data_IF_377729995620
#
_entry.id   IF_377729995620
#
_cell.length_a   1.000
_cell.length_b   1.000
_cell.length_c   1.000
_cell.angle_alpha   90.00
_cell.angle_beta   90.00
_cell.angle_gamma   90.00
#
_symmetry.space_group_name_H-M   'P 1'
#
loop_
_entity.id
_entity.type
_entity.pdbx_description
1 polymer ?
#
# COMPACT_ATOMS: atom_id res chain seq x y z
N UNK A 1 -19.89 -7.80 -19.83
CA UNK A 1 -21.12 -6.79 -19.61
C UNK A 1 -20.64 -5.87 -18.52
N UNK A 2 -21.18 -4.80 -18.74
CA UNK A 2 -20.56 -3.70 -18.24
C UNK A 2 -21.15 -3.15 -16.57
N UNK A 3 -20.19 -2.23 -16.02
CA UNK A 3 -21.26 -2.00 -14.74
C UNK A 3 -22.77 -1.64 -14.84
N UNK A 4 -23.62 -2.14 -14.35
CA UNK A 4 -25.23 -1.72 -14.71
C UNK A 4 -25.64 -1.43 -12.56
N UNK A 5 -25.64 -0.21 -13.23
CA UNK A 5 -26.30 0.93 -11.99
C UNK A 5 -27.88 1.13 -12.39
N UNK A 6 -28.92 0.77 -10.99
CA UNK A 6 -30.04 0.90 -11.55
C UNK A 6 -30.04 1.98 -11.39
N UNK A 7 -31.17 2.99 -11.95
CA UNK A 7 -31.73 4.14 -12.38
C UNK A 7 -32.88 3.94 -11.23
N UNK A 8 -33.36 3.42 -10.20
CA UNK A 8 -34.66 3.34 -9.39
C UNK A 8 -34.54 4.02 -8.17
N UNK A 9 -35.25 5.21 -8.07
CA UNK A 9 -35.62 5.96 -6.86
C UNK A 9 -36.31 6.16 -5.89
N UNK A 10 -36.98 4.74 -5.98
CA UNK A 10 -38.00 4.40 -4.92
C UNK A 10 -37.24 3.12 -3.61
N UNK A 11 -37.32 2.88 -2.46
CA UNK A 11 -37.38 1.50 -2.07
C UNK A 11 -38.28 0.42 -2.39
N UNK A 12 -39.65 0.83 -2.83
CA UNK A 12 -40.25 -0.27 -3.35
C UNK A 12 -39.56 -0.23 -4.57
N UNK A 13 -39.43 0.27 -5.59
CA UNK A 13 -39.26 -0.19 -6.91
C UNK A 13 -37.21 -0.98 -6.62
N UNK A 14 -37.03 -0.87 -5.93
CA UNK A 14 -35.52 -1.66 -5.61
C UNK A 14 -35.79 -3.25 -4.58
N UNK A 15 -36.73 -2.96 -4.23
CA UNK A 15 -37.57 -4.52 -3.70
C UNK A 15 -38.75 -5.52 -4.13
N UNK A 16 -38.85 -5.17 -5.47
CA UNK A 16 -39.87 -5.71 -6.16
C UNK A 16 -39.49 -7.20 -6.36
N UNK A 17 -38.55 -7.70 -6.31
CA UNK A 17 -37.68 -9.14 -7.17
C UNK A 17 -37.63 -9.18 -8.33
N UNK A 18 -37.80 -8.19 -9.14
CA UNK A 18 -38.10 -8.03 -10.48
C UNK A 18 -36.98 -7.19 -11.19
N UNK A 19 -36.59 -6.97 -12.39
CA UNK A 19 -34.97 -6.62 -12.59
C UNK A 19 -35.10 -5.18 -12.81
N UNK A 20 -34.34 -4.35 -12.39
CA UNK A 20 -34.58 -2.85 -12.89
C UNK A 20 -35.09 -2.89 -13.93
N UNK A 21 -36.24 -1.70 -13.82
CA UNK A 21 -37.21 -1.02 -14.90
C UNK A 21 -35.90 -0.36 -16.00
N UNK A 22 -34.77 0.57 -15.22
CA UNK A 22 -33.89 1.66 -16.07
C UNK A 22 -32.81 1.39 -15.67
N UNK A 23 -32.29 0.25 -16.26
CA UNK A 23 -30.59 0.16 -16.15
C UNK A 23 -29.85 0.85 -16.62
N UNK A 24 -28.79 1.56 -15.79
CA UNK A 24 -27.73 2.52 -16.79
C UNK A 24 -26.74 1.68 -16.52
N UNK A 25 -25.94 1.80 -18.15
CA UNK A 25 -24.31 0.87 -18.08
C UNK A 25 -23.72 2.13 -18.32
N UNK A 26 -22.56 2.01 -17.84
CA UNK A 26 -21.29 2.39 -17.02
C UNK A 26 -20.29 2.42 -17.41
N UNK A 27 -19.32 2.84 -17.69
CA UNK A 27 -17.91 2.24 -17.75
C UNK A 27 -17.71 1.06 -18.38
N UNK A 28 -18.39 0.93 -19.54
CA UNK A 28 -18.11 -0.10 -20.47
C UNK A 28 -16.77 -0.37 -20.67
N UNK A 29 -16.22 -1.76 -20.61
CA UNK A 29 -15.02 -2.04 -21.28
C UNK A 29 -14.11 -1.58 -20.53
N UNK A 30 -14.20 -0.68 -19.35
CA UNK A 30 -13.26 0.02 -18.33
C UNK A 30 -13.26 -0.61 -17.20
N UNK A 31 -14.13 -1.49 -16.53
CA UNK A 31 -13.99 -2.46 -15.42
C UNK A 31 -12.77 -3.08 -15.35
N UNK A 32 -12.04 -2.72 -14.48
CA UNK A 32 -10.67 -3.27 -13.90
C UNK A 32 -10.85 -4.85 -12.73
N UNK A 33 -11.75 -4.04 -12.40
CA UNK A 33 -11.85 -4.94 -10.83
C UNK A 33 -13.19 -4.60 -10.04
N UNK A 34 -13.01 -5.63 -8.97
CA UNK A 34 -14.37 -5.52 -8.28
C UNK A 34 -13.64 -5.75 -6.78
N UNK A 35 -14.54 -5.11 -5.91
CA UNK A 35 -14.33 -5.42 -4.35
C UNK A 35 -15.38 -5.23 -3.51
N UNK A 36 -15.02 -5.94 -2.64
CA UNK A 36 -16.28 -5.49 -0.94
C UNK A 36 -15.85 -5.10 0.35
N UNK A 37 -15.97 -4.16 0.63
CA UNK A 37 -15.78 -3.48 1.99
C UNK A 37 -17.11 -4.08 2.92
N UNK A 38 -16.34 -4.72 3.71
CA UNK A 38 -17.14 -5.62 4.76
C UNK A 38 -17.14 -4.79 5.69
N UNK A 39 -18.46 -3.77 6.35
CA UNK A 39 -18.52 -3.11 7.37
C UNK A 39 -18.81 -4.05 8.83
N UNK A 40 -19.52 -5.41 8.75
CA UNK A 40 -19.77 -5.97 9.87
C UNK A 40 -21.22 -6.86 9.76
N UNK A 41 -22.31 -5.44 9.72
CA UNK A 41 -23.69 -5.79 9.35
C UNK A 41 -23.97 -4.70 8.06
N UNK A 42 -23.26 -4.59 7.30
CA UNK A 42 -23.47 -4.08 5.96
C UNK A 42 -22.09 -4.06 4.99
N UNK A 43 -22.56 -4.35 3.62
CA UNK A 43 -21.36 -4.55 2.74
C UNK A 43 -21.34 -3.58 1.61
N UNK A 44 -20.47 -2.85 1.13
CA UNK A 44 -20.35 -1.99 0.37
C UNK A 44 -19.55 -2.93 -1.36
N UNK A 45 -20.18 -2.80 -2.10
CA UNK A 45 -19.35 -3.61 -3.13
C UNK A 45 -19.21 -1.87 -4.05
N UNK A 46 -17.83 -2.38 -4.25
CA UNK A 46 -16.99 -1.38 -5.60
C UNK A 46 -16.58 -2.13 -6.47
N UNK A 47 -16.45 -1.30 -7.80
CA UNK A 47 -16.06 -1.21 -9.07
C UNK A 47 -14.56 -0.30 -8.92
N UNK A 48 -13.62 -0.77 -9.56
CA UNK A 48 -12.32 -0.26 -9.69
C UNK A 48 -12.59 -0.18 -11.37
N UNK A 49 -12.20 0.97 -11.69
CA UNK A 49 -12.80 1.65 -12.98
C UNK A 49 -11.42 2.82 -13.68
N UNK A 50 -11.19 2.69 -14.93
CA UNK A 50 -10.71 3.31 -15.93
C UNK A 50 -11.56 4.95 -16.18
N UNK A 51 -11.12 6.04 -15.69
CA UNK A 51 -11.95 7.08 -15.99
C UNK A 51 -11.81 7.89 -16.88
N UNK A 52 -11.79 8.09 -17.90
CA UNK A 52 -11.68 8.41 -19.34
C UNK A 52 -11.29 10.50 -19.22
N UNK A 53 -12.41 10.80 -18.77
CA UNK A 53 -12.64 12.24 -18.55
C UNK A 53 -10.88 12.58 -17.53
N UNK A 54 -11.12 11.76 -16.77
CA UNK A 54 -9.74 12.64 -15.59
C UNK A 54 -8.39 11.55 -15.99
N UNK A 55 -8.52 10.96 -17.17
CA UNK A 55 -7.47 9.68 -17.29
C UNK A 55 -6.79 8.91 -15.99
N UNK A 56 -7.77 8.78 -14.83
CA UNK A 56 -7.47 8.07 -14.01
C UNK A 56 -7.89 7.12 -13.56
N UNK A 57 -7.33 6.06 -12.73
CA UNK A 57 -7.72 4.79 -11.77
C UNK A 57 -8.69 5.23 -10.90
N UNK A 58 -10.21 5.48 -10.39
CA UNK A 58 -11.04 5.45 -9.67
C UNK A 58 -11.68 4.51 -8.74
N UNK A 59 -12.47 4.54 -7.89
CA UNK A 59 -13.68 3.63 -7.54
C UNK A 59 -14.95 4.30 -7.84
N UNK A 60 -16.12 3.16 -7.69
CA UNK A 60 -17.39 3.34 -7.91
C UNK A 60 -18.17 2.22 -7.13
N UNK A 61 -18.57 3.01 -5.98
CA UNK A 61 -19.78 1.76 -5.34
C UNK A 61 -21.31 1.72 -5.51
N UNK A 62 -20.95 0.48 -6.69
CA UNK A 62 -22.12 0.10 -7.27
C UNK A 62 -23.36 -0.72 -6.05
N UNK A 63 -22.65 -1.22 -5.61
CA UNK A 63 -23.97 -2.02 -4.62
C UNK A 63 -23.61 -2.00 -2.94
N UNK A 64 -24.62 -1.58 -2.31
CA UNK A 64 -24.86 -2.24 -0.81
C UNK A 64 -25.94 -2.24 -0.26
N UNK A 65 -25.30 -3.43 0.83
CA UNK A 65 -26.39 -4.41 1.23
C UNK A 65 -27.60 -3.23 2.39
N UNK A 66 -27.40 -2.27 2.56
CA UNK A 66 -27.77 -1.23 3.29
C UNK A 66 -28.94 -0.64 2.86
N UNK A 67 -28.95 -0.64 1.69
CA UNK A 67 -30.56 0.06 0.53
C UNK A 67 -30.90 -1.16 -0.42
N UNK A 68 -30.56 -2.00 -0.04
CA UNK A 68 -31.17 -3.73 -0.78
C UNK A 68 -31.00 -3.15 -2.54
N UNK A 69 -30.21 -2.86 -2.85
CA UNK A 69 -29.00 -2.85 -4.20
C UNK A 69 -29.07 -4.13 -4.65
N UNK A 70 -29.78 -4.94 -4.48
CA UNK A 70 -29.77 -6.15 -5.70
C UNK A 70 -29.77 -6.74 -6.96
N UNK A 71 -30.35 -5.33 -7.83
CA UNK A 71 -30.43 -5.48 -9.27
C UNK A 71 -28.97 -4.92 -9.33
N UNK A 72 -28.25 -4.31 -8.99
CA UNK A 72 -27.04 -3.53 -9.32
C UNK A 72 -26.22 -4.68 -9.51
N UNK A 73 -24.80 -4.50 -11.04
CA UNK A 73 -24.11 -5.69 -10.76
C UNK A 73 -22.76 -5.33 -11.42
N UNK A 74 -22.01 -5.70 -11.17
CA UNK A 74 -20.33 -5.53 -11.81
C UNK A 74 -19.86 -6.58 -12.19
N UNK A 75 -19.18 -6.24 -13.72
CA UNK A 75 -18.34 -7.48 -13.95
C UNK A 75 -17.12 -6.63 -14.83
N UNK A 76 -16.19 -7.43 -13.99
CA UNK A 76 -14.95 -6.98 -15.41
C UNK A 76 -14.97 -7.28 -16.28
N UNK A 77 -14.64 -5.97 -17.17
CA UNK A 77 -14.89 -6.22 -18.78
C UNK A 77 -13.74 -5.16 -19.33
N UNK A 78 -12.49 -4.41 -18.45
CA UNK A 78 -11.48 -3.70 -18.88
C UNK A 78 -11.13 -4.41 -20.56
N UNK A 79 -10.63 -3.52 -21.48
CA UNK A 79 -10.03 -4.05 -22.48
C UNK A 79 -8.71 -4.02 -22.34
N UNK A 80 -7.25 -4.47 -23.10
CA UNK A 80 -6.35 -4.27 -23.01
C UNK A 80 -5.94 -2.83 -23.16
N UNK A 81 -6.25 -1.83 -23.82
CA UNK A 81 -5.84 -0.57 -24.07
C UNK A 81 -5.98 0.31 -22.63
N UNK A 82 -7.56 0.51 -21.70
CA UNK A 82 -7.65 0.54 -20.81
C UNK A 82 -6.35 -0.11 -19.91
N UNK A 83 -6.34 -1.38 -19.89
CA UNK A 83 -5.28 -2.19 -18.71
C UNK A 83 -4.34 -1.12 -18.49
N UNK A 84 -3.39 -1.12 -20.11
CA UNK A 84 -2.09 -0.32 -20.69
C UNK A 84 -2.11 0.86 -20.15
N UNK A 85 -3.48 1.93 -20.51
CA UNK A 85 -3.51 3.24 -19.98
C UNK A 85 -3.31 3.30 -17.92
N UNK A 86 -4.63 2.36 -17.42
CA UNK A 86 -4.49 2.44 -16.26
C UNK A 86 -3.04 1.98 -15.58
N UNK A 87 -2.34 1.06 -16.11
CA UNK A 87 -1.12 0.70 -15.35
C UNK A 87 -0.16 2.20 -15.72
N UNK A 88 -0.01 2.28 -17.17
CA UNK A 88 1.03 3.59 -17.48
C UNK A 88 0.36 4.95 -16.39
N UNK A 89 -0.29 4.94 -15.83
CA UNK A 89 -1.11 6.26 -15.23
C UNK A 89 -0.79 5.63 -13.50
N UNK A 90 -0.89 4.56 -12.84
CA UNK A 90 -0.31 3.94 -12.25
C UNK A 90 1.20 4.03 -11.51
N UNK A 91 2.23 3.41 -12.68
CA UNK A 91 3.44 3.24 -12.82
C UNK A 91 4.17 4.24 -12.11
N UNK A 92 3.75 5.66 -12.21
CA UNK A 92 4.81 6.64 -11.45
C UNK A 92 4.50 6.72 -9.54
N UNK A 93 3.03 6.31 -9.70
CA UNK A 93 2.74 6.17 -7.79
C UNK A 93 3.43 5.26 -7.40
N UNK A 94 3.65 4.24 -8.07
CA UNK A 94 4.57 2.87 -7.89
C UNK A 94 5.70 2.97 -7.63
N UNK A 95 6.40 3.58 -8.57
CA UNK A 95 7.88 4.05 -8.65
C UNK A 95 7.94 5.15 -7.19
N UNK A 96 7.67 6.04 -6.80
CA UNK A 96 7.71 7.19 -5.91
C UNK A 96 7.56 6.20 -4.71
N UNK A 97 6.14 5.33 -4.23
CA UNK A 97 6.36 4.74 -2.99
C UNK A 97 7.21 3.30 -2.90
N UNK A 98 7.50 2.67 -3.62
CA UNK A 98 8.86 1.63 -3.96
C UNK A 98 9.86 2.40 -3.59
N UNK A 99 10.31 3.16 -4.25
CA UNK A 99 11.77 3.68 -4.05
C UNK A 99 12.03 4.43 -2.53
N UNK A 100 10.93 5.09 -1.92
CA UNK A 100 10.66 5.79 -0.46
C UNK A 100 10.70 4.47 0.30
N UNK A 101 10.31 3.30 0.48
CA UNK A 101 10.37 2.19 0.69
C UNK A 101 11.86 1.20 0.89
N UNK A 102 12.49 1.42 -0.23
CA UNK A 102 14.05 0.99 -0.57
C UNK A 102 14.79 1.91 0.68
N UNK A 103 14.79 3.13 0.09
CA UNK A 103 15.48 3.94 0.48
C UNK A 103 15.41 4.41 2.21
N UNK A 104 14.38 3.71 3.00
CA UNK A 104 13.71 3.98 4.11
C UNK A 104 14.47 2.66 4.84
N UNK A 105 14.20 1.61 4.15
CA UNK A 105 14.71 0.22 4.28
C UNK A 105 16.63 -0.26 4.18
N UNK A 106 16.88 1.13 3.54
CA UNK A 106 18.57 1.27 2.87
C UNK A 106 19.16 1.90 4.46
N UNK A 107 18.39 2.93 5.04
CA UNK A 107 18.45 3.37 5.94
C UNK A 107 18.15 2.52 7.35
N UNK A 108 17.75 1.55 8.04
CA UNK A 108 17.61 0.68 8.94
C UNK A 108 18.60 0.06 9.30
N UNK A 109 18.82 0.32 10.40
CA UNK A 109 20.42 -0.84 11.15
C UNK A 109 20.04 -2.21 10.96
N UNK A 110 20.67 -2.67 10.02
CA UNK A 110 20.86 -4.19 9.90
C UNK A 110 22.28 -5.04 10.44
N UNK A 111 22.47 -6.05 10.54
CA UNK A 111 23.87 -6.69 10.45
C UNK A 111 24.32 -6.56 8.97
N UNK A 112 25.67 -6.28 8.93
CA UNK A 112 26.72 -6.35 7.82
C UNK A 112 26.75 -4.48 7.20
N UNK A 113 26.02 -3.57 8.10
CA UNK A 113 26.02 -2.17 7.63
C UNK A 113 26.62 -1.92 8.31
N UNK A 114 27.43 -0.69 8.05
CA UNK A 114 28.43 0.19 8.56
C UNK A 114 27.50 1.23 9.32
N UNK A 115 27.46 1.95 10.58
CA UNK A 115 26.62 2.67 11.73
C UNK A 115 27.94 3.22 12.19
N UNK A 116 27.50 5.02 12.39
CA UNK A 116 27.66 5.63 13.70
C UNK A 116 27.03 5.94 14.65
N UNK A 117 27.54 6.04 15.87
CA UNK A 117 26.83 5.99 17.27
C UNK A 117 26.44 7.91 16.88
N UNK A 118 25.56 7.98 17.27
CA UNK A 118 24.55 9.38 17.71
C UNK A 118 24.79 10.20 18.82
N UNK A 119 25.54 9.02 19.65
CA UNK A 119 25.72 9.57 21.09
C UNK A 119 26.99 10.83 21.44
N UNK A 120 26.39 12.10 22.22
CA UNK A 120 27.46 12.95 22.05
C UNK A 120 28.43 12.66 22.86
N UNK A 121 27.87 11.94 24.45
CA UNK A 121 29.06 11.99 25.43
C UNK A 121 29.73 10.43 25.64
N UNK A 122 30.79 10.10 26.33
CA UNK A 122 30.88 8.64 27.04
C UNK A 122 31.74 8.09 25.88
N UNK A 123 32.21 6.89 26.42
CA UNK A 123 32.45 5.60 25.94
C UNK A 123 32.73 4.89 24.57
N UNK A 124 30.92 5.87 24.06
CA UNK A 124 30.31 5.25 22.55
C UNK A 124 29.95 6.69 21.61
N UNK A 125 30.64 7.90 22.31
CA UNK A 125 30.81 9.19 21.32
C UNK A 125 31.85 8.94 20.09
N UNK A 126 31.38 9.26 18.81
CA UNK A 126 32.26 9.63 17.49
C UNK A 126 32.58 7.83 17.13
N UNK A 127 31.85 6.69 17.43
CA UNK A 127 32.50 5.55 17.00
C UNK A 127 31.36 4.93 15.79
N UNK A 128 32.15 4.61 14.80
CA UNK A 128 31.88 3.91 13.48
C UNK A 128 32.63 2.59 13.30
N UNK A 129 31.57 1.65 13.24
CA UNK A 129 32.16 0.27 12.61
C UNK A 129 30.84 -0.28 12.13
N UNK A 130 31.38 -1.62 11.72
CA UNK A 130 30.09 -2.56 11.28
C UNK A 130 29.44 -3.43 12.39
N UNK A 131 27.42 -3.55 11.76
CA UNK A 131 26.78 -4.28 12.75
C UNK A 131 27.25 -5.05 12.74
N UNK A 132 28.02 -6.37 13.46
CA UNK A 132 27.60 -7.27 13.97
C UNK A 132 26.46 -8.41 14.58
N UNK A 133 26.20 -7.45 15.19
CA UNK A 133 24.88 -8.01 16.63
C UNK A 133 23.50 -7.21 15.77
N UNK A 134 22.10 -7.68 15.73
CA UNK A 134 20.85 -7.16 16.18
C UNK A 134 20.24 -7.94 17.12
N UNK A 135 19.91 -7.45 18.23
CA UNK A 135 18.82 -8.25 19.51
C UNK A 135 18.18 -7.69 20.40
N UNK A 136 17.35 -8.17 20.64
CA UNK A 136 16.71 -8.01 22.20
C UNK A 136 17.50 -8.20 23.48
N UNK A 137 17.75 -7.21 24.33
CA UNK A 137 18.34 -7.11 25.34
C UNK A 137 17.28 -7.95 26.13
N UNK A 138 18.02 -9.07 26.88
CA UNK A 138 17.47 -9.87 27.56
C UNK A 138 17.47 -9.79 29.29
N UNK A 139 18.34 -8.72 29.55
CA UNK A 139 19.02 -8.41 30.99
C UNK A 139 17.84 -6.67 31.37
N UNK A 140 17.66 -6.07 30.28
CA UNK A 140 16.99 -5.24 30.67
C UNK A 140 15.79 -5.02 30.84
N UNK A 141 15.12 -4.91 31.94
CA UNK A 141 13.47 -4.77 32.28
C UNK A 141 12.71 -4.12 30.66
N UNK A 142 11.50 -4.20 30.76
CA UNK A 142 10.49 -3.83 29.95
C UNK A 142 10.39 -2.49 30.66
N UNK A 143 10.51 -2.64 31.78
CA UNK A 143 10.19 -0.91 32.45
C UNK A 143 10.99 0.30 31.53
N UNK A 144 11.85 0.30 31.07
CA UNK A 144 12.53 1.30 30.40
C UNK A 144 13.03 1.02 29.40
N UNK A 145 12.24 1.02 28.41
CA UNK A 145 11.94 1.21 26.10
C UNK A 145 13.25 0.83 25.41
N UNK A 146 13.99 0.30 26.19
CA UNK A 146 15.33 0.13 24.94
C UNK A 146 14.99 -1.60 25.10
N UNK A 147 14.30 -2.03 24.40
CA UNK A 147 14.47 -3.82 23.87
C UNK A 147 14.91 -4.07 23.31
N UNK A 148 15.49 -3.11 22.01
CA UNK A 148 16.37 -3.24 20.66
C UNK A 148 18.00 -2.74 21.29
N UNK A 149 18.86 -3.57 21.10
CA UNK A 149 20.37 -3.21 21.01
C UNK A 149 21.37 -3.85 19.59
N UNK A 150 21.95 -2.67 19.16
CA UNK A 150 22.71 -3.11 18.42
C UNK A 150 24.71 -2.95 18.52
N UNK A 151 25.65 -4.48 18.82
CA UNK A 151 26.92 -4.42 18.70
C UNK A 151 27.28 -4.08 17.17
N UNK A 152 28.48 -3.34 17.29
CA UNK A 152 29.02 -2.79 16.47
C UNK A 152 30.40 -3.41 16.69
N UNK A 153 31.34 -3.67 16.04
CA UNK A 153 32.54 -4.36 15.76
C UNK A 153 33.32 -2.98 15.42
N UNK A 154 34.92 -2.53 16.53
CA UNK A 154 35.39 -1.21 16.23
C UNK A 154 36.65 -1.71 16.58
N UNK A 155 37.98 -1.96 15.90
CA UNK A 155 39.18 -1.72 16.32
C UNK A 155 39.56 -3.66 17.17
N UNK A 156 38.45 -4.98 16.20
CA UNK A 156 38.26 -5.79 16.81
C UNK A 156 37.60 -6.03 18.29
N UNK A 157 37.36 -4.87 19.27
CA UNK A 157 36.29 -5.29 20.14
C UNK A 157 34.90 -4.98 19.67
N UNK A 158 33.47 -5.75 20.33
CA UNK A 158 32.22 -5.48 19.95
C UNK A 158 31.96 -4.73 21.12
N UNK A 159 31.24 -3.30 20.44
CA UNK A 159 30.71 -2.60 21.49
C UNK A 159 29.29 -2.40 21.47
N UNK A 160 28.16 -2.67 22.50
CA UNK A 160 26.94 -2.84 22.70
C UNK A 160 26.13 -1.46 22.95
N UNK A 161 25.53 -0.69 22.29
CA UNK A 161 24.49 0.40 22.03
C UNK A 161 23.11 0.15 22.02
N UNK A 162 22.23 1.17 22.22
CA UNK A 162 20.71 1.23 21.72
C UNK A 162 20.90 1.09 20.44
N UNK A 163 19.99 0.79 19.76
CA UNK A 163 19.24 0.68 18.10
C UNK A 163 18.82 2.55 17.48
N UNK A 164 18.41 3.22 18.90
CA UNK A 164 17.99 4.71 18.45
C UNK A 164 19.34 5.55 18.45
N UNK A 165 20.38 5.13 18.97
CA UNK A 165 21.78 5.86 19.08
C UNK A 165 22.71 5.59 18.20
N UNK A 166 21.65 4.93 16.86
CA UNK A 166 23.10 4.24 15.60
C UNK A 166 22.38 4.84 14.47
N UNK A 167 22.83 5.56 13.63
CA UNK A 167 22.73 5.48 11.97
C UNK A 167 23.63 5.16 10.81
N UNK A 168 23.49 4.60 10.41
CA UNK A 168 23.73 3.91 8.92
C UNK A 168 24.46 5.02 8.28
N UNK A 169 26.45 5.16 7.99
CA UNK A 169 26.41 6.40 7.65
C UNK A 169 26.67 6.68 6.10
N UNK A 170 26.63 5.14 4.94
CA UNK A 170 26.48 5.25 3.82
C UNK A 170 25.42 4.48 3.42
N UNK A 171 23.81 4.86 3.80
CA UNK A 171 22.95 3.67 3.22
C UNK A 171 22.89 3.25 1.75
N UNK A 172 22.78 2.08 1.58
CA UNK A 172 23.23 1.68 0.02
C UNK A 172 22.10 2.44 -1.36
N UNK A 173 22.59 2.77 -2.38
CA UNK A 173 21.95 3.89 -3.10
C UNK A 173 20.58 2.26 -3.64
N UNK A 174 19.27 3.24 -3.67
CA UNK A 174 18.18 2.14 -4.88
C UNK A 174 18.82 1.61 -6.07
N UNK A 175 18.92 0.26 -5.59
CA UNK A 175 19.18 -0.31 -7.05
C UNK A 175 17.83 -0.15 -8.24
N UNK A 176 18.49 0.48 -9.21
CA UNK A 176 17.35 0.93 -10.04
C UNK A 176 16.66 -0.37 -10.94
N UNK A 177 17.50 -1.75 -11.55
CA UNK A 177 17.12 -2.40 -11.74
C UNK A 177 16.27 -3.57 -10.65
N UNK A 178 16.33 -3.39 -9.70
CA UNK A 178 15.33 -3.89 -8.49
C UNK A 178 14.56 -3.19 -8.55
N UNK A 179 14.25 -1.85 -8.40
CA UNK A 179 12.77 -0.77 -8.54
C UNK A 179 12.02 -1.13 -9.83
N UNK A 180 12.81 -0.87 -10.88
CA UNK A 180 11.98 -1.55 -11.96
C UNK A 180 10.91 -2.86 -12.32
N UNK A 181 11.92 -3.71 -11.96
CA UNK A 181 11.22 -4.84 -11.56
C UNK A 181 9.95 -5.23 -10.65
N UNK A 182 10.34 -4.47 -9.47
CA UNK A 182 9.28 -4.26 -8.18
C UNK A 182 7.98 -3.25 -8.87
N UNK A 183 8.54 -2.30 -9.56
CA UNK A 183 7.46 -1.42 -10.16
C UNK A 183 6.13 -2.94 -11.03
N UNK A 184 6.89 -3.04 -11.90
CA UNK A 184 6.66 -4.13 -12.89
C UNK A 184 5.53 -5.11 -12.70
N UNK A 185 6.20 -5.60 -11.31
CA UNK A 185 5.63 -6.95 -10.64
C UNK A 185 3.78 -6.30 -9.71
N UNK A 186 3.85 -4.77 -9.46
CA UNK A 186 3.05 -4.19 -8.64
C UNK A 186 1.95 -4.35 -9.65
N UNK A 187 2.69 -3.36 -10.96
CA UNK A 187 1.26 -2.95 -12.19
C UNK A 187 0.69 -4.43 -12.19
N UNK A 188 1.30 -5.28 -12.04
CA UNK A 188 0.47 -6.72 -12.95
C UNK A 188 -0.37 -7.49 -11.97
N UNK A 189 -0.28 -6.92 -10.16
CA UNK A 189 -0.83 -7.20 -9.43
C UNK A 189 -2.58 -7.10 -10.04
N UNK A 190 -3.63 -7.48 -9.02
CA UNK A 190 -4.89 -7.44 -9.49
C UNK A 190 -5.30 -6.18 -8.79
N UNK A 191 -5.61 -5.97 -9.92
CA UNK A 191 -6.57 -4.00 -9.69
C UNK A 191 -7.09 -3.52 -8.03
N UNK A 192 -7.75 -4.48 -7.69
CA UNK A 192 -8.62 -4.42 -6.56
C UNK A 192 -7.39 -4.30 -5.39
N UNK A 193 -6.58 -5.11 -4.96
CA UNK A 193 -5.42 -5.28 -3.89
C UNK A 193 -4.39 -3.96 -4.48
N UNK A 194 -4.24 -3.83 -5.19
CA UNK A 194 -3.65 -2.34 -5.94
C UNK A 194 -4.01 -1.20 -5.94
N UNK A 195 -4.95 -1.13 -6.02
CA UNK A 195 -6.19 0.61 -5.48
C UNK A 195 -6.57 0.22 -4.02
N UNK A 196 -6.68 -0.44 -3.08
CA UNK A 196 -6.71 -0.43 -1.89
C UNK A 196 -5.35 -0.30 -1.32
N UNK A 197 -4.50 -0.89 -1.94
CA UNK A 197 -2.81 -0.67 -1.29
C UNK A 197 -2.61 0.77 -1.44
N UNK A 198 -3.20 1.73 -2.40
CA UNK A 198 -2.85 2.68 -2.16
C UNK A 198 -3.56 3.71 -1.92
N UNK A 199 -4.98 3.54 -1.65
CA UNK A 199 -6.11 4.49 -0.89
C UNK A 199 -6.04 4.19 0.52
N UNK A 200 -5.89 3.12 0.98
CA UNK A 200 -5.41 2.91 2.59
C UNK A 200 -4.40 3.17 3.48
N UNK A 201 -3.02 3.57 2.49
CA UNK A 201 -1.65 3.77 2.94
C UNK A 201 -1.93 5.29 2.71
N UNK A 202 -2.35 6.51 1.61
CA UNK A 202 -2.09 7.60 1.64
C UNK A 202 -3.10 8.45 2.46
N UNK A 203 -3.68 8.41 3.90
CA UNK A 203 -4.40 8.61 5.11
C UNK A 203 -5.47 9.91 3.64
N UNK A 204 -6.15 9.34 2.47
CA UNK A 204 -6.87 9.83 1.92
C UNK A 204 -8.26 9.44 2.18
N UNK A 205 -9.17 10.56 2.87
CA UNK A 205 -10.51 9.88 2.94
C UNK A 205 -11.30 9.27 1.63
N UNK A 206 -11.66 8.13 2.20
CA UNK A 206 -12.66 7.81 0.86
C UNK A 206 -13.64 8.37 0.51
N UNK A 207 -13.53 8.13 -1.00
CA UNK A 207 -14.64 9.38 -1.45
C UNK A 207 -16.10 8.73 -0.43
N UNK A 208 -16.56 10.25 0.11
CA UNK A 208 -18.43 9.66 1.11
C UNK A 208 -19.06 9.25 -0.49
#
# INVERSE_FOLDING_TARGET
>A
MPLIICGCTSSEERNTHRGCVKPRHEYVGAVLGEYEHNGGHDSDFYAVVWDEPTQSVTTKCWGTTSSWTYHNHCRVDATPEVIAKANASMRPRWTERLRARMEADARLVRVGRVVRSTTTRGKNAGLVGEVAWKGRDKIRSTRYHTYYRVGIDVDGTRRFMPVENVEVVEPAPVNEAELAQSVESAVRRDWPSQYRSFVYTAGAPLPQ
#
